data_IF_952664300619
#
_entry.id   IF_952664300619
#
_cell.length_a   1.000
_cell.length_b   1.000
_cell.length_c   1.000
_cell.angle_alpha   90.00
_cell.angle_beta   90.00
_cell.angle_gamma   90.00
#
_symmetry.space_group_name_H-M   'P 1'
#
loop_
_entity.id
_entity.type
_entity.pdbx_description
1 polymer ?
#
# COMPACT_ATOMS: atom_id res chain seq x y z
N UNK A 1 22.06 53.44 -41.32
CA UNK A 1 20.81 52.43 -41.20
C UNK A 1 21.74 51.07 -40.53
N UNK A 2 21.99 51.14 -39.29
CA UNK A 2 22.75 50.27 -38.35
C UNK A 2 21.62 48.79 -38.36
N UNK A 3 21.75 47.44 -38.59
CA UNK A 3 20.75 46.47 -38.57
C UNK A 3 21.69 46.05 -37.18
N UNK A 4 20.75 45.69 -35.79
CA UNK A 4 20.87 45.42 -35.22
C UNK A 4 20.49 43.71 -35.38
N UNK A 5 21.29 43.01 -34.73
CA UNK A 5 21.54 41.51 -34.75
C UNK A 5 20.89 41.27 -33.62
N UNK A 6 19.53 40.38 -34.15
CA UNK A 6 19.28 39.65 -33.06
C UNK A 6 19.44 38.85 -32.21
N UNK A 7 19.50 38.71 -30.92
CA UNK A 7 20.51 37.46 -30.27
C UNK A 7 19.79 36.57 -30.68
N UNK A 8 20.32 35.33 -31.01
CA UNK A 8 20.16 33.83 -31.61
C UNK A 8 19.26 33.05 -30.45
N UNK A 9 18.28 33.06 -31.48
CA UNK A 9 17.11 31.65 -30.12
C UNK A 9 18.07 30.65 -29.45
N UNK A 10 18.09 30.80 -28.40
CA UNK A 10 18.77 29.36 -27.61
C UNK A 10 17.99 28.31 -28.18
N UNK A 11 18.81 27.57 -28.72
CA UNK A 11 18.07 25.91 -29.35
C UNK A 11 17.35 25.41 -27.73
N UNK A 12 16.25 25.23 -28.34
CA UNK A 12 15.60 24.44 -27.25
C UNK A 12 15.92 22.76 -26.84
N UNK A 13 16.72 22.69 -27.34
CA UNK A 13 17.50 21.53 -27.28
C UNK A 13 18.26 21.11 -26.14
N UNK A 14 18.02 19.88 -25.51
CA UNK A 14 18.68 19.46 -24.15
C UNK A 14 19.90 18.97 -24.99
N UNK A 15 21.10 19.20 -23.68
CA UNK A 15 22.38 19.36 -23.73
C UNK A 15 23.02 17.34 -23.85
N UNK A 16 23.78 17.02 -24.43
CA UNK A 16 23.85 15.52 -24.87
C UNK A 16 25.07 15.38 -24.41
N UNK A 17 25.46 13.99 -23.69
CA UNK A 17 26.60 13.36 -23.23
C UNK A 17 27.80 13.46 -24.23
N UNK A 18 27.69 13.95 -25.25
CA UNK A 18 28.66 14.09 -26.48
C UNK A 18 29.45 15.42 -26.17
N UNK A 19 28.14 16.65 -25.90
CA UNK A 19 28.34 17.93 -25.60
C UNK A 19 29.22 18.12 -23.80
N UNK A 20 29.19 17.27 -23.24
CA UNK A 20 29.52 16.67 -21.87
C UNK A 20 31.04 16.21 -22.14
N UNK A 21 31.10 15.25 -22.96
CA UNK A 21 32.38 14.89 -23.11
C UNK A 21 33.49 15.92 -23.99
N UNK A 22 33.01 16.60 -25.13
CA UNK A 22 33.62 17.79 -25.89
C UNK A 22 33.90 18.71 -24.77
N UNK A 23 33.05 19.14 -24.17
CA UNK A 23 33.72 20.16 -23.40
C UNK A 23 34.87 19.84 -21.61
N UNK A 24 34.67 18.84 -21.27
CA UNK A 24 35.02 17.89 -20.35
C UNK A 24 36.78 17.36 -21.01
N UNK A 25 36.88 17.35 -22.33
CA UNK A 25 38.01 16.53 -22.96
C UNK A 25 37.65 14.99 -22.42
N UNK A 26 37.36 14.39 -22.72
CA UNK A 26 36.82 13.06 -22.48
C UNK A 26 35.98 12.26 -23.41
N UNK A 27 36.07 10.88 -23.23
CA UNK A 27 35.61 10.24 -23.96
C UNK A 27 33.90 10.19 -23.35
N UNK A 28 33.14 9.91 -24.37
CA UNK A 28 31.35 9.39 -24.13
C UNK A 28 31.62 8.11 -22.86
N UNK A 29 32.16 7.67 -23.17
CA UNK A 29 31.78 6.21 -22.25
C UNK A 29 32.76 7.09 -20.62
N UNK A 30 33.72 7.65 -20.56
CA UNK A 30 33.61 8.21 -19.48
C UNK A 30 32.77 9.30 -18.85
N UNK A 31 32.26 10.11 -19.61
CA UNK A 31 31.06 10.30 -18.85
C UNK A 31 29.90 9.70 -18.80
N UNK A 32 29.42 8.65 -19.29
CA UNK A 32 28.59 7.48 -18.65
C UNK A 32 29.09 6.80 -17.37
N UNK A 33 30.20 6.52 -17.09
CA UNK A 33 30.87 5.90 -15.80
C UNK A 33 30.66 6.64 -14.84
N UNK A 34 30.39 8.07 -15.45
CA UNK A 34 30.96 9.27 -13.96
C UNK A 34 29.76 9.04 -13.23
N UNK A 35 28.55 8.77 -14.49
CA UNK A 35 26.93 8.58 -13.61
C UNK A 35 26.11 7.10 -13.51
N UNK A 36 27.47 6.24 -13.81
CA UNK A 36 27.33 4.80 -13.30
C UNK A 36 27.55 4.33 -11.70
N UNK A 37 27.03 3.80 -11.29
CA UNK A 37 26.92 3.91 -9.26
C UNK A 37 28.05 2.38 -9.50
N UNK A 38 29.05 2.43 -8.76
CA UNK A 38 30.10 1.26 -9.15
C UNK A 38 31.20 1.41 -9.91
N UNK A 39 30.84 2.44 -10.85
CA UNK A 39 32.03 2.34 -12.23
C UNK A 39 33.34 3.16 -12.03
N UNK A 40 34.37 2.33 -12.06
CA UNK A 40 35.83 3.03 -12.14
C UNK A 40 35.99 4.45 -12.98
N UNK A 41 36.11 5.71 -12.34
CA UNK A 41 36.41 6.88 -13.06
C UNK A 41 37.69 7.88 -12.36
N UNK A 42 38.67 8.20 -12.66
CA UNK A 42 39.66 8.74 -12.05
C UNK A 42 38.83 10.00 -11.61
N UNK A 43 39.28 10.62 -10.34
CA UNK A 43 38.98 11.58 -9.24
C UNK A 43 38.71 12.95 -10.53
N UNK A 44 39.98 13.26 -11.31
CA UNK A 44 39.76 14.41 -12.15
C UNK A 44 39.20 14.15 -12.81
N UNK A 45 39.06 13.11 -13.80
CA UNK A 45 37.87 13.09 -14.82
C UNK A 45 36.51 12.73 -14.34
N UNK A 46 36.00 12.41 -13.20
CA UNK A 46 35.00 12.50 -12.42
C UNK A 46 34.55 14.24 -12.06
N UNK A 47 35.51 14.97 -11.73
CA UNK A 47 35.34 16.48 -11.31
C UNK A 47 35.57 17.36 -12.88
N UNK A 48 36.06 17.04 -14.00
CA UNK A 48 35.70 17.86 -15.18
C UNK A 48 34.37 17.38 -16.10
N UNK A 49 34.17 16.14 -15.61
CA UNK A 49 32.73 15.65 -16.08
C UNK A 49 31.52 16.40 -15.45
N UNK A 50 31.85 16.44 -14.28
CA UNK A 50 30.55 17.31 -13.51
C UNK A 50 30.64 18.87 -13.54
N UNK A 51 31.75 18.91 -13.69
CA UNK A 51 31.70 20.57 -13.75
C UNK A 51 31.38 20.89 -15.26
N UNK A 52 31.60 20.14 -16.34
CA UNK A 52 30.53 20.23 -17.85
C UNK A 52 29.47 20.63 -17.54
N UNK A 53 29.14 18.96 -17.07
CA UNK A 53 27.48 19.00 -16.78
C UNK A 53 26.66 20.23 -15.73
N UNK A 54 27.65 20.59 -14.86
CA UNK A 54 27.38 21.73 -14.07
C UNK A 54 26.88 22.90 -15.39
N UNK A 55 27.78 23.33 -16.13
CA UNK A 55 28.10 24.42 -17.25
C UNK A 55 26.87 24.40 -18.11
N UNK A 56 27.03 23.34 -18.76
CA UNK A 56 25.64 22.52 -19.52
C UNK A 56 24.20 22.53 -19.59
N UNK A 57 24.00 22.38 -18.00
CA UNK A 57 22.71 21.77 -17.33
C UNK A 57 22.35 20.68 -18.36
N UNK A 58 22.90 19.52 -18.36
CA UNK A 58 22.95 18.42 -18.52
C UNK A 58 22.65 17.81 -17.68
N UNK A 59 21.32 16.93 -17.48
CA UNK A 59 20.87 15.77 -16.78
C UNK A 59 21.45 14.29 -17.22
N UNK A 60 21.85 13.35 -16.90
CA UNK A 60 22.07 11.71 -17.57
C UNK A 60 20.69 11.56 -17.86
N UNK A 61 20.24 10.88 -18.82
CA UNK A 61 19.34 10.21 -19.76
C UNK A 61 18.93 9.11 -18.76
N UNK A 62 17.47 8.75 -18.32
CA UNK A 62 17.27 7.71 -17.90
C UNK A 62 17.20 6.35 -18.41
N UNK A 63 16.48 7.00 -19.54
CA UNK A 63 15.90 6.00 -20.66
C UNK A 63 17.44 5.93 -21.27
N UNK A 64 18.73 6.49 -21.57
CA UNK A 64 19.73 6.00 -22.28
C UNK A 64 20.65 5.17 -21.12
N UNK A 65 20.37 4.90 -20.09
CA UNK A 65 20.84 4.30 -18.79
C UNK A 65 19.99 2.85 -18.49
N UNK A 66 18.76 2.99 -18.92
CA UNK A 66 17.73 1.63 -18.87
C UNK A 66 18.28 0.97 -20.05
N UNK A 67 18.72 1.11 -21.27
CA UNK A 67 19.30 0.64 -22.44
C UNK A 67 19.98 -0.18 -21.92
N UNK A 68 21.42 0.53 -21.48
CA UNK A 68 22.54 -0.14 -21.08
C UNK A 68 22.29 -1.11 -19.95
N UNK A 69 21.68 -0.66 -18.74
CA UNK A 69 21.59 -1.68 -17.54
C UNK A 69 20.27 -2.59 -17.51
N UNK A 70 19.78 -2.58 -18.11
CA UNK A 70 18.37 -3.51 -18.33
C UNK A 70 17.55 -3.05 -17.62
N UNK A 71 17.46 -2.01 -16.71
CA UNK A 71 17.14 -2.15 -15.38
C UNK A 71 16.27 -0.26 -15.72
N UNK A 72 15.31 -0.39 -15.39
CA UNK A 72 14.30 1.49 -15.68
C UNK A 72 14.07 1.79 -14.17
N UNK A 73 14.62 1.45 -12.51
CA UNK A 73 14.09 1.44 -11.66
C UNK A 73 13.03 2.03 -11.40
N UNK A 74 11.42 1.73 -12.21
CA UNK A 74 10.57 1.65 -12.10
C UNK A 74 10.02 0.40 -11.09
N UNK A 75 9.39 0.66 -10.17
CA UNK A 75 8.40 -0.50 -9.61
C UNK A 75 7.50 -0.16 -9.44
N UNK A 76 6.44 -1.00 -9.93
CA UNK A 76 5.11 -0.80 -9.74
C UNK A 76 4.38 -0.69 -8.30
N UNK A 77 3.16 0.23 -8.34
CA UNK A 77 2.44 -0.29 -7.05
C UNK A 77 0.99 -0.55 -7.72
N UNK A 78 0.64 -1.40 -7.33
CA UNK A 78 -0.89 -1.76 -8.01
C UNK A 78 -1.84 -2.00 -6.65
N UNK A 79 -2.88 -1.34 -7.19
CA UNK A 79 -4.38 -0.84 -6.30
C UNK A 79 -5.33 -1.04 -6.37
N UNK A 80 -6.45 -1.22 -6.15
CA UNK A 80 -7.76 -0.70 -6.63
C UNK A 80 -8.36 -0.77 -4.95
N UNK A 81 -8.00 -0.44 -4.12
CA UNK A 81 -8.28 0.31 -3.00
C UNK A 81 -7.99 2.05 -2.40
N UNK A 82 -8.47 2.89 -3.55
CA UNK A 82 -8.34 4.21 -3.54
C UNK A 82 -9.31 5.26 -2.67
N UNK A 83 -10.64 4.22 -2.71
CA UNK A 83 -11.66 4.98 -2.10
C UNK A 83 -10.88 4.96 -0.36
N UNK A 84 -10.58 4.13 0.17
CA UNK A 84 -10.44 3.73 1.37
C UNK A 84 -9.35 4.70 1.88
N UNK A 85 -9.05 5.63 2.88
CA UNK A 85 -8.22 6.60 2.81
C UNK A 85 -6.67 6.16 3.96
N UNK A 86 -6.64 4.68 4.04
CA UNK A 86 -5.78 4.10 4.18
C UNK A 86 -4.83 4.17 3.26
N UNK A 87 -5.17 4.29 2.42
CA UNK A 87 -3.62 3.92 1.24
C UNK A 87 -2.99 4.94 0.62
N UNK A 88 -4.19 6.02 1.11
CA UNK A 88 -3.02 7.66 1.14
C UNK A 88 -1.75 7.37 1.76
N UNK A 89 -1.81 7.01 3.17
CA UNK A 89 -0.90 6.40 3.98
C UNK A 89 0.10 5.57 3.29
N UNK A 90 -0.97 4.23 2.95
CA UNK A 90 0.01 3.05 2.35
C UNK A 90 0.91 3.78 1.46
N UNK A 91 0.32 4.47 0.30
CA UNK A 91 1.22 4.75 -0.77
C UNK A 91 1.58 5.74 -0.74
N UNK A 92 2.55 6.94 0.50
CA UNK A 92 3.30 8.22 1.05
C UNK A 92 4.15 7.06 1.44
N UNK A 93 4.17 5.95 2.26
CA UNK A 93 4.54 5.08 2.84
C UNK A 93 5.86 4.47 2.12
N UNK A 94 5.41 3.77 0.85
CA UNK A 94 5.69 3.10 -0.36
C UNK A 94 6.19 3.97 -1.37
N UNK A 95 6.35 5.13 -1.38
CA UNK A 95 6.35 6.37 -2.33
C UNK A 95 7.56 6.73 -1.73
N UNK A 96 7.93 7.03 0.10
CA UNK A 96 8.73 7.45 0.58
C UNK A 96 10.33 6.23 0.62
N UNK A 97 9.67 5.25 1.00
CA UNK A 97 10.88 3.92 0.95
C UNK A 97 11.53 3.21 -0.66
N UNK A 98 10.74 3.42 -1.45
CA UNK A 98 11.50 2.94 -2.79
C UNK A 98 12.08 4.64 -2.68
N UNK A 99 11.77 5.49 -2.94
CA UNK A 99 12.80 7.05 -3.03
C UNK A 99 14.13 6.60 -2.64
N UNK A 100 13.88 6.43 -1.50
CA UNK A 100 14.85 6.22 -0.54
C UNK A 100 16.01 5.37 -0.51
N UNK A 101 15.60 4.00 -1.64
CA UNK A 101 16.21 3.15 -2.23
C UNK A 101 16.73 3.40 -3.55
N UNK A 102 16.16 5.15 -4.40
CA UNK A 102 16.70 4.83 -5.21
C UNK A 102 16.16 4.33 -6.43
N UNK A 103 14.83 4.01 -6.33
CA UNK A 103 13.28 3.27 -7.15
C UNK A 103 12.73 4.53 -6.90
N UNK A 104 11.61 4.24 -8.46
CA UNK A 104 10.97 5.02 -8.89
C UNK A 104 9.52 4.66 -8.48
N UNK A 105 8.55 5.46 -8.04
CA UNK A 105 7.21 4.08 -7.68
C UNK A 105 6.23 4.68 -9.44
N UNK A 106 5.83 3.78 -9.60
CA UNK A 106 4.69 3.53 -10.79
C UNK A 106 3.28 3.13 -10.54
N UNK A 107 2.77 4.64 -10.10
CA UNK A 107 1.15 4.00 -9.68
C UNK A 107 -0.15 3.15 -10.17
N UNK A 108 -0.40 2.25 -10.37
CA UNK A 108 -1.68 1.70 -11.39
C UNK A 108 -2.95 1.53 -10.23
N UNK A 109 -3.46 2.38 -10.82
CA UNK A 109 -5.31 1.95 -10.35
C UNK A 109 -6.15 0.95 -11.11
N UNK A 110 -6.49 0.09 -10.31
CA UNK A 110 -7.68 -1.10 -10.70
C UNK A 110 -9.08 -0.90 -10.03
N UNK A 111 -9.07 0.25 -9.44
CA UNK A 111 -10.52 0.60 -9.12
C UNK A 111 -11.61 0.60 -10.37
N UNK A 112 -12.69 0.62 -9.74
CA UNK A 112 -13.64 0.85 -11.11
C UNK A 112 -13.71 -0.44 -12.04
N UNK A 113 -13.62 -1.13 -11.88
CA UNK A 113 -13.25 -2.50 -12.69
C UNK A 113 -12.53 -2.28 -13.99
N UNK A 114 -11.43 -1.71 -13.45
CA UNK A 114 -10.05 -1.59 -14.47
C UNK A 114 -9.53 -2.65 -14.79
N UNK A 115 -9.65 -3.46 -15.77
CA UNK A 115 -9.03 -4.81 -16.20
C UNK A 115 -7.34 -5.20 -15.92
N UNK A 116 -7.41 -5.71 -15.59
CA UNK A 116 -5.70 -6.76 -14.89
C UNK A 116 -4.90 -6.76 -15.75
N UNK A 117 -5.53 -7.17 -17.57
CA UNK A 117 -4.88 -7.39 -18.43
C UNK A 117 -4.24 -6.25 -19.13
N UNK A 118 -5.13 -5.12 -19.10
CA UNK A 118 -4.46 -3.51 -19.68
C UNK A 118 -3.58 -3.30 -18.71
N UNK A 119 -3.51 -3.34 -17.71
CA UNK A 119 -2.45 -2.91 -16.43
C UNK A 119 -1.55 -3.41 -16.57
N UNK A 120 -1.40 -5.14 -16.95
CA UNK A 120 -0.27 -6.05 -17.45
C UNK A 120 0.54 -5.46 -18.39
N UNK A 121 -0.12 -5.51 -19.60
CA UNK A 121 0.47 -4.40 -20.62
C UNK A 121 1.16 -3.51 -20.59
N UNK A 122 0.82 -1.89 -19.38
CA UNK A 122 1.02 -1.11 -19.29
C UNK A 122 2.81 -1.22 -18.32
N UNK A 123 2.89 -2.10 -17.60
CA UNK A 123 4.01 -2.77 -16.62
C UNK A 123 4.88 -3.49 -17.72
N UNK A 124 4.78 -4.18 -18.87
CA UNK A 124 5.38 -4.50 -19.99
C UNK A 124 5.84 -3.37 -20.58
N UNK A 125 5.38 -2.56 -21.29
CA UNK A 125 5.28 -1.46 -21.93
C UNK A 125 6.56 -0.57 -21.25
N UNK A 126 6.33 0.00 -19.83
CA UNK A 126 7.09 0.34 -19.31
C UNK A 126 8.28 -0.01 -18.59
N UNK A 127 8.74 -1.72 -19.10
CA UNK A 127 9.14 -2.19 -18.03
C UNK A 127 10.19 -2.48 -16.88
N UNK A 128 9.13 -2.17 -16.00
CA UNK A 128 9.26 -2.58 -14.72
C UNK A 128 9.98 -3.34 -13.94
N UNK A 129 10.90 -2.68 -13.31
CA UNK A 129 11.48 -3.60 -12.44
C UNK A 129 11.34 -4.63 -11.38
N UNK A 130 9.68 -4.54 -11.14
CA UNK A 130 9.50 -5.43 -9.68
C UNK A 130 7.74 -4.77 -9.36
N UNK A 131 7.18 -5.50 -9.28
CA UNK A 131 5.61 -5.32 -8.27
C UNK A 131 5.27 -5.65 -7.34
N UNK A 132 4.94 -4.64 -6.84
CA UNK A 132 3.65 -4.48 -5.35
C UNK A 132 2.50 -4.17 -5.64
N UNK A 133 1.68 -5.30 -5.31
CA UNK A 133 0.44 -5.28 -5.19
C UNK A 133 -0.28 -5.43 -3.83
N UNK A 134 -0.62 -3.98 -3.48
CA UNK A 134 -1.18 -3.70 -2.53
C UNK A 134 -2.62 -3.78 -2.22
N UNK A 135 -3.29 -4.93 -2.53
CA UNK A 135 -4.81 -5.13 -2.32
C UNK A 135 -4.92 -6.70 -1.56
N UNK A 136 -5.96 -6.87 -1.19
CA UNK A 136 -6.36 -7.90 -0.52
C UNK A 136 -7.71 -8.36 -1.46
N UNK A 137 -8.15 -7.81 -2.04
CA UNK A 137 -9.32 -8.02 -3.71
C UNK A 137 -8.62 -8.04 -4.54
N UNK A 138 -7.68 -7.89 -5.12
CA UNK A 138 -7.30 -8.68 -6.81
C UNK A 138 -7.32 -9.87 -6.76
N UNK A 139 -7.52 -10.50 -7.85
CA UNK A 139 -7.83 -11.89 -8.46
C UNK A 139 -6.12 -12.72 -8.36
N UNK A 140 -5.82 -13.47 -7.30
CA UNK A 140 -4.40 -14.14 -7.56
C UNK A 140 -3.73 -14.24 -8.77
N UNK A 141 -4.44 -14.64 -10.12
CA UNK A 141 -4.30 -14.82 -11.25
C UNK A 141 -3.52 -13.21 -11.89
N UNK A 142 -3.27 -11.97 -11.23
CA UNK A 142 -2.48 -10.83 -11.50
C UNK A 142 -1.24 -10.87 -11.08
N UNK A 143 -1.25 -11.62 -10.04
CA UNK A 143 -0.18 -11.64 -9.82
C UNK A 143 0.65 -12.94 -10.30
N UNK A 144 -0.11 -14.05 -10.60
CA UNK A 144 0.50 -15.37 -11.06
C UNK A 144 1.00 -14.62 -13.16
N UNK A 145 0.21 -13.76 -13.43
CA UNK A 145 0.43 -13.43 -14.97
C UNK A 145 1.65 -12.54 -14.86
N UNK A 146 1.88 -11.38 -14.03
CA UNK A 146 3.35 -10.75 -13.56
C UNK A 146 4.00 -11.80 -13.49
N UNK A 147 3.89 -12.88 -12.56
CA UNK A 147 5.26 -13.48 -12.88
C UNK A 147 5.50 -14.39 -13.90
N UNK A 148 4.51 -14.67 -14.62
CA UNK A 148 4.66 -15.60 -15.66
C UNK A 148 5.51 -14.75 -16.77
N UNK A 149 5.13 -13.36 -16.73
CA UNK A 149 6.36 -12.45 -17.53
C UNK A 149 7.51 -12.21 -17.18
N UNK A 150 8.05 -12.92 -16.38
CA UNK A 150 9.04 -12.29 -15.87
C UNK A 150 9.86 -11.52 -15.06
N UNK A 151 8.41 -10.86 -14.64
CA UNK A 151 8.34 -9.83 -13.29
C UNK A 151 8.07 -10.22 -12.01
N UNK A 152 9.27 -9.57 -10.74
CA UNK A 152 9.46 -10.04 -9.52
C UNK A 152 7.63 -9.39 -8.69
N UNK A 153 7.25 -10.57 -8.11
CA UNK A 153 6.21 -9.43 -7.57
C UNK A 153 5.97 -9.70 -6.01
N UNK A 154 5.76 -9.05 -5.17
CA UNK A 154 5.48 -9.09 -3.28
C UNK A 154 3.89 -8.35 -3.85
N UNK A 155 3.09 -9.53 -2.75
CA UNK A 155 1.53 -9.12 -2.29
C UNK A 155 1.98 -8.05 -1.33
N UNK A 156 1.26 -7.02 -0.81
CA UNK A 156 1.78 -6.84 0.35
C UNK A 156 0.03 -6.43 0.45
N UNK A 157 -0.41 -6.58 1.76
CA UNK A 157 -1.09 -7.10 2.37
C UNK A 157 -2.10 -8.50 2.51
N UNK A 158 -1.41 -9.43 1.82
CA UNK A 158 -1.94 -10.52 1.37
C UNK A 158 -1.63 -11.56 2.82
N UNK A 159 -2.32 -12.99 2.24
CA UNK A 159 -2.08 -14.02 3.49
C UNK A 159 -1.38 -15.27 2.83
N UNK A 160 -1.01 -16.02 3.62
CA UNK A 160 -0.64 -17.39 2.95
C UNK A 160 -1.40 -18.01 2.00
N UNK A 161 -0.58 -18.15 1.06
CA UNK A 161 -2.17 -19.28 -0.03
C UNK A 161 -2.70 -18.40 -1.19
N UNK A 162 -3.02 -17.09 -1.01
CA UNK A 162 -3.26 -15.85 -1.63
C UNK A 162 -2.62 -15.72 -3.43
N UNK A 163 -1.42 -16.30 -3.41
CA UNK A 163 -0.43 -16.41 -4.59
C UNK A 163 0.63 -17.60 -4.50
N UNK A 164 0.26 -17.79 -6.03
CA UNK A 164 1.56 -19.20 -6.44
C UNK A 164 3.11 -18.33 -5.88
N UNK A 165 2.83 -17.20 -6.01
CA UNK A 165 4.65 -16.44 -6.09
C UNK A 165 5.07 -17.19 -4.65
N UNK A 166 4.34 -16.68 -3.90
CA UNK A 166 4.90 -17.09 -2.07
C UNK A 166 5.19 -15.74 -1.79
N UNK A 167 5.84 -15.36 -2.66
CA UNK A 167 6.28 -13.46 -1.53
C UNK A 167 5.14 -12.48 -1.29
N UNK A 168 4.74 -12.82 0.05
CA UNK A 168 3.54 -12.23 0.87
C UNK A 168 4.47 -11.24 2.05
N UNK A 169 3.86 -10.56 2.26
CA UNK A 169 3.84 -9.97 3.33
C UNK A 169 2.33 -9.21 4.05
N UNK A 170 2.33 -9.22 5.24
CA UNK A 170 1.13 -8.68 5.78
C UNK A 170 0.59 -8.84 7.04
N UNK A 171 -0.34 -8.39 7.80
CA UNK A 171 -0.86 -8.99 8.75
C UNK A 171 -1.69 -9.78 9.56
N UNK A 172 -1.39 -10.39 10.30
CA UNK A 172 -2.01 -11.40 10.71
C UNK A 172 -3.29 -11.23 11.28
N UNK A 173 -4.07 -10.86 10.31
CA UNK A 173 -5.77 -10.67 10.40
C UNK A 173 -6.36 -11.74 11.02
N UNK A 174 -6.11 -12.91 11.41
CA UNK A 174 -6.74 -13.63 11.72
C UNK A 174 -6.41 -13.92 13.63
N UNK A 175 -5.40 -13.34 13.53
CA UNK A 175 -5.38 -13.38 14.94
C UNK A 175 -5.41 -11.71 15.39
N UNK A 176 -5.77 -10.50 14.49
CA UNK A 176 -6.17 -9.47 14.61
C UNK A 176 -7.77 -9.49 15.22
N UNK A 177 -8.94 -10.46 14.16
CA UNK A 177 -9.53 -10.73 14.52
C UNK A 177 -10.27 -11.67 15.94
N UNK A 178 -9.23 -12.07 16.50
CA UNK A 178 -9.24 -12.98 17.73
C UNK A 178 -9.24 -12.19 18.74
N UNK A 179 -7.81 -10.99 18.75
CA UNK A 179 -8.23 -9.94 20.11
C UNK A 179 -9.23 -8.91 19.70
N UNK A 180 -9.94 -8.82 18.58
CA UNK A 180 -10.90 -8.16 18.86
C UNK A 180 -12.00 -8.94 19.84
N UNK A 181 -12.56 -9.97 19.35
CA UNK A 181 -13.40 -10.71 19.71
C UNK A 181 -13.43 -11.07 21.16
N UNK A 182 -12.19 -11.28 21.40
CA UNK A 182 -11.85 -11.40 23.23
C UNK A 182 -11.91 -10.30 23.86
N UNK A 183 -11.51 -9.07 23.45
CA UNK A 183 -11.90 -7.87 23.55
C UNK A 183 -13.06 -7.00 24.02
N UNK A 184 -13.96 -8.00 23.31
CA UNK A 184 -15.88 -7.31 23.29
C UNK A 184 -15.99 -8.42 24.46
N UNK A 185 -16.00 -9.77 24.07
CA UNK A 185 -16.54 -11.04 25.21
C UNK A 185 -15.65 -10.37 26.63
N UNK A 186 -14.61 -9.88 26.80
CA UNK A 186 -14.26 -9.64 28.26
C UNK A 186 -15.33 -8.28 28.58
N UNK A 187 -15.15 -7.59 28.12
CA UNK A 187 -16.15 -6.42 28.07
C UNK A 187 -17.69 -7.00 28.45
N UNK A 188 -18.29 -7.66 28.24
CA UNK A 188 -19.57 -8.38 28.69
C UNK A 188 -20.42 -7.83 27.51
N UNK A 189 -19.73 -8.07 26.41
CA UNK A 189 -20.62 -7.84 25.14
C UNK A 189 -21.36 -9.39 24.53
N UNK A 190 -22.21 -9.90 24.29
CA UNK A 190 -22.93 -10.95 24.21
C UNK A 190 -23.32 -11.10 22.72
N UNK A 191 -23.96 -10.14 22.37
CA UNK A 191 -24.79 -9.77 20.71
C UNK A 191 -23.76 -9.53 20.17
N UNK A 192 -22.57 -9.57 19.53
CA UNK A 192 -21.46 -8.79 18.85
C UNK A 192 -22.25 -9.25 17.12
N UNK A 193 -21.96 -8.05 16.38
CA UNK A 193 -21.91 -8.17 15.24
C UNK A 193 -20.69 -8.03 14.43
N UNK A 194 -20.79 -8.58 13.06
CA UNK A 194 -19.43 -8.20 12.45
C UNK A 194 -19.93 -7.52 10.93
N UNK A 195 -19.29 -6.39 10.91
CA UNK A 195 -19.49 -5.66 9.84
C UNK A 195 -18.18 -5.50 8.54
N UNK A 196 -18.03 -6.57 7.48
CA UNK A 196 -17.13 -6.48 6.78
C UNK A 196 -17.21 -5.51 5.71
N UNK A 197 -16.21 -5.76 4.98
CA UNK A 197 -15.97 -5.06 3.58
C UNK A 197 -16.28 -5.70 2.59
N UNK A 198 -16.32 -6.36 1.15
CA UNK A 198 -16.22 -7.18 0.85
C UNK A 198 -16.09 -8.63 0.86
N UNK A 199 -16.98 -9.61 0.86
CA UNK A 199 -16.57 -10.52 1.13
C UNK A 199 -15.70 -11.56 0.46
N UNK A 200 -15.30 -11.34 -0.44
CA UNK A 200 -14.77 -11.96 -1.24
C UNK A 200 -13.02 -11.57 -1.03
N UNK A 201 -12.72 -10.78 -0.01
CA UNK A 201 -11.08 -10.17 0.53
C UNK A 201 -11.00 -10.61 1.67
N UNK A 202 -9.78 -11.38 1.54
CA UNK A 202 -9.34 -12.14 2.08
C UNK A 202 -9.22 -11.80 3.75
N UNK A 203 -8.84 -10.65 3.76
CA UNK A 203 -8.50 -9.97 4.81
C UNK A 203 -10.35 -9.43 5.63
N UNK A 204 -11.28 -9.36 5.29
CA UNK A 204 -12.27 -9.68 5.50
C UNK A 204 -12.45 -11.15 5.98
N UNK A 205 -12.52 -11.76 5.33
CA UNK A 205 -12.69 -13.06 5.66
C UNK A 205 -11.90 -13.88 6.99
N UNK A 206 -10.33 -13.53 7.39
CA UNK A 206 -9.39 -14.02 8.06
C UNK A 206 -10.22 -13.09 9.51
N UNK A 207 -10.88 -11.45 9.50
CA UNK A 207 -10.65 -10.93 10.46
C UNK A 207 -12.01 -11.98 11.25
N UNK A 208 -13.25 -11.80 10.35
CA UNK A 208 -14.36 -12.58 10.86
C UNK A 208 -13.93 -13.94 11.66
N UNK A 209 -13.22 -14.52 10.65
CA UNK A 209 -12.51 -16.28 11.39
C UNK A 209 -12.08 -15.73 12.59
N UNK A 210 -11.22 -15.03 12.97
CA UNK A 210 -10.50 -15.17 14.45
C UNK A 210 -11.36 -14.27 15.15
N UNK A 211 -12.69 -13.65 14.86
CA UNK A 211 -13.64 -13.28 15.51
C UNK A 211 -14.64 -14.86 15.95
N UNK A 212 -15.36 -14.98 15.14
CA UNK A 212 -15.54 -16.55 15.92
C UNK A 212 -14.95 -17.29 16.07
N UNK A 213 -13.90 -17.29 15.83
CA UNK A 213 -13.09 -18.38 16.93
C UNK A 213 -12.63 -17.93 18.72
N UNK A 214 -12.64 -16.96 18.68
CA UNK A 214 -12.59 -15.70 20.32
C UNK A 214 -14.13 -16.09 20.67
N UNK A 215 -14.84 -15.64 20.02
CA UNK A 215 -16.67 -16.09 20.40
C UNK A 215 -16.92 -17.38 20.90
N UNK A 216 -16.38 -18.60 20.84
CA UNK A 216 -16.70 -19.59 20.19
C UNK A 216 -16.22 -20.08 21.68
N UNK A 217 -15.23 -19.73 22.13
CA UNK A 217 -14.83 -20.33 23.65
C UNK A 217 -15.52 -20.00 24.66
N UNK A 218 -16.32 -18.96 24.72
CA UNK A 218 -17.78 -18.80 25.34
C UNK A 218 -19.01 -19.33 24.92
N UNK A 219 -19.14 -20.05 24.10
CA UNK A 219 -20.59 -20.93 23.28
C UNK A 219 -20.73 -19.62 22.64
N UNK A 220 -20.22 -19.14 22.03
CA UNK A 220 -21.00 -17.54 21.36
C UNK A 220 -20.42 -17.33 19.88
N UNK A 221 -21.35 -16.57 18.74
CA UNK A 221 -21.61 -16.57 17.81
C UNK A 221 -21.57 -15.44 17.57
N UNK A 222 -21.06 -14.64 15.96
CA UNK A 222 -21.40 -13.34 15.69
C UNK A 222 -22.96 -13.55 15.50
N UNK A 223 -23.92 -12.45 16.29
CA UNK A 223 -25.53 -12.52 15.95
C UNK A 223 -25.65 -11.96 14.63
N UNK A 224 -24.86 -11.37 13.45
CA UNK A 224 -25.08 -11.08 12.42
C UNK A 224 -23.68 -10.72 11.52
N UNK A 225 -23.70 -10.99 10.68
CA UNK A 225 -22.15 -10.83 9.74
C UNK A 225 -22.68 -10.39 8.32
N UNK A 226 -22.70 -8.90 8.54
CA UNK A 226 -23.23 -7.95 6.97
C UNK A 226 -21.87 -7.45 6.42
N UNK A 227 -21.80 -8.17 4.94
CA UNK A 227 -20.81 -7.58 4.08
C UNK A 227 -21.43 -6.09 3.17
N UNK A 228 -20.29 -4.88 3.39
CA UNK A 228 -20.32 -4.29 2.68
C UNK A 228 -19.92 -3.67 0.92
N UNK A 229 -19.96 -3.33 0.00
CA UNK A 229 -19.40 -3.63 -1.43
C UNK A 229 -17.91 -3.10 -1.06
N UNK A 230 -17.76 -2.44 -0.53
CA UNK A 230 -16.40 -1.44 -0.21
C UNK A 230 -16.11 -1.00 0.83
N UNK A 231 -14.88 -0.76 1.23
CA UNK A 231 -14.42 -0.10 2.60
C UNK A 231 -14.39 1.31 2.46
N UNK A 232 -15.96 1.94 2.86
CA UNK A 232 -16.05 2.84 2.76
C UNK A 232 -17.08 3.46 3.83
N UNK A 233 -17.02 4.90 4.20
CA UNK A 233 -17.83 5.54 5.23
C UNK A 233 -19.56 4.97 5.33
N UNK A 234 -20.09 5.60 3.60
CA UNK A 234 -21.02 5.40 3.44
C UNK A 234 -21.83 3.71 3.71
N UNK A 235 -20.49 2.99 3.45
CA UNK A 235 -20.73 1.29 3.83
C UNK A 235 -21.20 1.05 4.83
N UNK A 236 -19.93 1.60 5.62
CA UNK A 236 -20.51 1.34 7.01
C UNK A 236 -21.90 1.89 8.15
N UNK A 237 -22.13 3.48 7.32
CA UNK A 237 -23.14 3.66 8.03
C UNK A 237 -24.15 3.15 7.35
N UNK A 238 -24.54 2.65 5.70
CA UNK A 238 -25.86 2.07 5.97
C UNK A 238 -25.98 0.61 6.43
N UNK A 239 -24.82 -0.35 6.26
CA UNK A 239 -24.94 -1.60 7.16
C UNK A 239 -25.46 -1.06 8.84
N UNK A 240 -24.48 -0.04 9.28
CA UNK A 240 -25.00 -0.11 10.93
C UNK A 240 -26.52 0.50 10.67
N UNK A 241 -27.00 0.97 10.24
CA UNK A 241 -28.06 1.84 9.93
C UNK A 241 -29.49 -0.28 10.05
N UNK A 242 -29.27 -0.75 9.15
CA UNK A 242 -29.50 -2.01 9.14
C UNK A 242 -29.11 -2.72 10.30
N UNK A 243 -28.80 -2.70 10.83
CA UNK A 243 -28.08 -3.69 12.28
C UNK A 243 -29.22 -2.98 13.07
N UNK A 244 -29.32 -1.86 13.55
CA UNK A 244 -29.87 -1.18 14.56
C UNK A 244 -31.26 -1.10 14.40
N UNK A 245 -32.26 -1.21 13.01
CA UNK A 245 -33.50 -1.38 12.55
C UNK A 245 -33.93 -2.89 13.15
N UNK A 246 -32.89 -3.89 13.22
CA UNK A 246 -33.00 -4.98 13.31
C UNK A 246 -33.23 -5.24 14.73
N UNK A 247 -32.51 -5.05 15.59
CA UNK A 247 -31.90 -4.48 17.21
C UNK A 247 -31.24 -6.21 17.64
N UNK A 248 -31.10 -5.85 18.98
CA UNK A 248 -30.55 -7.34 19.97
C UNK A 248 -29.07 -7.11 19.37
N UNK A 249 -28.42 -6.21 19.12
CA UNK A 249 -27.07 -5.66 18.73
C UNK A 249 -26.44 -5.47 20.05
N UNK A 250 -25.52 -5.59 20.51
CA UNK A 250 -24.52 -4.80 21.78
C UNK A 250 -23.15 -4.42 21.40
N UNK A 251 -22.95 -4.98 20.68
CA UNK A 251 -21.52 -4.35 20.11
C UNK A 251 -21.23 -4.68 18.69
N UNK A 252 -20.04 -4.16 17.78
CA UNK A 252 -20.49 -4.76 16.34
C UNK A 252 -18.69 -4.08 16.18
N UNK A 253 -18.06 -5.50 15.79
CA UNK A 253 -17.08 -5.63 15.05
C UNK A 253 -16.83 -4.98 13.73
N UNK A 254 -16.14 -4.19 13.04
CA UNK A 254 -15.94 -3.39 12.27
C UNK A 254 -14.96 -3.74 11.41
N UNK A 255 -14.94 -4.57 9.98
CA UNK A 255 -13.54 -5.19 9.86
C UNK A 255 -12.67 -4.02 9.32
N UNK A 256 -13.07 -2.68 8.95
CA UNK A 256 -12.39 -1.24 9.21
C UNK A 256 -12.73 -0.23 9.48
N UNK A 257 -11.16 0.41 9.79
CA UNK A 257 -11.86 2.20 10.79
C UNK A 257 -12.69 2.62 10.20
N UNK A 258 -12.65 2.83 8.56
CA UNK A 258 -13.60 3.51 7.72
C UNK A 258 -15.08 3.22 8.30
N UNK A 259 -15.41 2.12 8.03
CA UNK A 259 -16.73 1.38 8.12
C UNK A 259 -17.32 1.73 9.52
N UNK A 260 -16.19 1.64 10.69
CA UNK A 260 -16.58 1.68 11.96
C UNK A 260 -16.55 3.17 12.51
N UNK A 261 -16.62 4.16 11.56
CA UNK A 261 -16.23 5.42 11.38
C UNK A 261 -17.97 6.15 10.86
N UNK A 262 -19.01 5.30 9.60
CA UNK A 262 -19.44 5.11 9.18
C UNK A 262 -20.64 4.80 10.39
N UNK A 263 -19.98 3.60 11.18
CA UNK A 263 -21.18 2.76 12.25
C UNK A 263 -21.32 4.03 13.22
N UNK A 264 -20.32 4.51 13.68
CA UNK A 264 -20.41 5.66 15.03
C UNK A 264 -21.48 7.24 14.50
N UNK A 265 -21.49 7.27 13.07
CA UNK A 265 -22.31 8.34 12.78
C UNK A 265 -23.36 7.84 12.42
N UNK A 266 -23.79 6.26 11.98
CA UNK A 266 -25.15 5.84 12.29
C UNK A 266 -25.51 5.72 13.27
N UNK A 267 -24.91 5.43 14.33
CA UNK A 267 -25.55 5.83 15.74
C UNK A 267 -26.05 7.37 16.19
N UNK A 268 -24.83 7.76 15.89
CA UNK A 268 -25.26 9.30 16.31
C UNK A 268 -26.69 9.55 15.37
N UNK A 269 -27.02 9.36 14.15
CA UNK A 269 -28.36 9.85 13.95
C UNK A 269 -29.55 8.91 14.15
N UNK A 270 -29.30 8.10 14.79
CA UNK A 270 -30.21 7.47 15.56
C UNK A 270 -30.56 7.65 17.07
N UNK A 271 -29.62 8.11 17.37
CA UNK A 271 -29.53 8.61 19.07
C UNK A 271 -29.08 7.85 19.83
N UNK A 272 -28.23 6.22 19.45
CA UNK A 272 -27.69 5.48 20.28
C UNK A 272 -26.77 5.74 20.31
N UNK A 273 -26.12 5.75 22.19
CA UNK A 273 -25.12 6.13 22.48
C UNK A 273 -24.08 5.21 22.43
N UNK A 274 -22.69 5.63 22.06
CA UNK A 274 -21.45 4.81 22.16
C UNK A 274 -20.92 4.94 23.19
N UNK A 275 -20.18 4.35 24.07
CA UNK A 275 -20.59 3.01 24.48
C UNK A 275 -21.43 1.94 25.14
N UNK A 276 -22.29 3.05 25.57
CA UNK A 276 -23.51 2.76 26.70
C UNK A 276 -24.45 1.84 25.99
N UNK A 277 -24.85 2.04 24.47
CA UNK A 277 -26.19 1.58 24.65
C UNK A 277 -25.50 0.03 23.24
N UNK A 278 -24.26 0.79 22.58
CA UNK A 278 -23.27 -0.40 21.46
C UNK A 278 -22.33 -0.02 21.48
N UNK A 279 -21.27 -0.64 21.93
CA UNK A 279 -20.04 -1.18 21.39
C UNK A 279 -19.34 -1.06 19.71
N UNK A 280 -18.73 0.03 19.48
CA UNK A 280 -17.95 0.10 18.02
C UNK A 280 -16.47 -0.41 18.01
N UNK A 281 -16.20 -1.42 17.16
CA UNK A 281 -14.56 -1.27 17.15
C UNK A 281 -14.32 -1.68 15.84
N UNK A 282 -13.20 -1.07 15.61
CA UNK A 282 -12.19 -1.23 14.12
C UNK A 282 -11.36 -2.12 13.81
N UNK A 283 -10.65 -1.95 12.60
CA UNK A 283 -9.22 -2.38 12.25
C UNK A 283 -9.00 -1.30 11.61
N UNK A 284 -7.03 -1.44 12.03
CA UNK A 284 -6.12 -0.47 11.27
C UNK A 284 -5.52 0.28 11.85
N UNK A 285 -5.99 0.79 12.89
CA UNK A 285 -5.39 2.37 13.36
C UNK A 285 -5.09 3.60 12.62
N UNK A 286 -6.31 3.61 12.05
CA UNK A 286 -5.94 4.69 10.89
C UNK A 286 -5.71 5.92 11.43
N UNK A 287 -4.99 6.80 11.78
CA UNK A 287 -4.73 8.19 12.36
C UNK A 287 -6.09 8.91 12.55
N UNK A 288 -6.90 8.96 11.50
CA UNK A 288 -8.53 9.20 11.76
C UNK A 288 -9.04 8.70 13.19
N UNK A 289 -9.12 7.41 13.44
CA UNK A 289 -9.68 7.16 14.92
C UNK A 289 -8.84 7.64 16.26
N UNK A 290 -8.24 7.96 16.22
CA UNK A 290 -7.79 9.30 17.19
C UNK A 290 -8.32 10.16 17.34
N UNK A 291 -8.95 10.43 16.31
CA UNK A 291 -9.48 11.98 16.26
C UNK A 291 -10.57 11.86 17.17
N UNK A 292 -10.87 13.01 17.95
CA UNK A 292 -12.19 13.37 19.05
C UNK A 292 -13.19 13.16 18.57
N UNK A 293 -13.93 13.61 17.40
CA UNK A 293 -15.13 13.28 17.26
C UNK A 293 -15.08 10.82 17.24
N UNK A 294 -13.88 10.67 16.42
CA UNK A 294 -14.47 8.82 16.42
C UNK A 294 -13.98 8.85 18.40
N UNK A 295 -12.93 8.86 18.37
CA UNK A 295 -12.01 8.10 19.77
C UNK A 295 -12.34 6.76 19.27
N UNK A 296 -11.57 6.22 18.60
CA UNK A 296 -12.41 4.97 17.97
C UNK A 296 -11.32 3.61 18.80
N UNK A 297 -11.69 2.97 19.03
CA UNK A 297 -11.17 1.41 19.77
C UNK A 297 -10.82 0.68 18.73
N UNK A 298 -9.92 0.25 18.19
CA UNK A 298 -9.37 -0.55 17.26
C UNK A 298 -8.32 -1.08 17.11
N UNK A 299 -7.92 -2.15 16.16
CA UNK A 299 -6.61 -2.89 16.06
C UNK A 299 -6.08 -1.98 15.23
N UNK A 300 -4.59 -2.44 15.63
CA UNK A 300 -3.45 -1.68 14.70
C UNK A 300 -3.03 -2.73 13.99
N UNK A 301 -2.71 -2.89 12.71
CA UNK A 301 -1.84 -3.30 12.07
C UNK A 301 -0.55 -2.70 11.91
N UNK A 302 0.61 -3.18 12.25
CA UNK A 302 1.81 -2.01 11.53
C UNK A 302 2.25 -2.40 10.40
N UNK A 303 1.41 -0.67 9.53
CA UNK A 303 1.21 -0.80 8.34
C UNK A 303 2.81 -0.23 7.79
N UNK A 304 3.57 0.05 8.35
CA UNK A 304 4.79 1.28 8.29
C UNK A 304 5.77 -0.57 8.03
N UNK A 305 6.10 -1.12 9.38
CA UNK A 305 6.44 -2.40 9.24
C UNK A 305 6.38 -3.43 7.88
N UNK A 306 5.19 -3.29 7.66
CA UNK A 306 4.67 -4.13 6.37
C UNK A 306 5.18 -3.70 4.95
N UNK A 307 5.25 -2.52 5.06
CA UNK A 307 5.49 -1.43 3.86
C UNK A 307 7.26 -2.02 3.70
N UNK A 308 7.99 -1.66 4.94
CA UNK A 308 9.15 -1.27 4.74
C UNK A 308 9.58 -3.24 4.38
N UNK A 309 9.40 -4.10 4.79
CA UNK A 309 9.40 -5.70 4.46
C UNK A 309 8.71 -5.72 3.02
N UNK A 310 8.05 -5.58 2.65
CA UNK A 310 7.57 -5.72 1.26
C UNK A 310 8.39 -5.50 0.32
N UNK A 311 9.10 -3.97 0.24
CA UNK A 311 10.18 -2.86 -0.26
C UNK A 311 11.04 -3.80 -0.04
N UNK A 312 12.24 -4.60 1.06
CA UNK A 312 12.95 -5.06 1.05
C UNK A 312 13.49 -6.27 0.63
N UNK A 313 11.77 -7.06 0.26
CA UNK A 313 11.42 -8.26 -0.33
C UNK A 313 11.64 -8.27 -1.68
N UNK A 314 10.85 -7.06 -2.17
CA UNK A 314 10.81 -6.95 -3.78
C UNK A 314 12.46 -6.75 -3.96
N UNK A 315 12.61 -5.88 -3.32
CA UNK A 315 14.45 -5.40 -4.00
C UNK A 315 15.29 -6.30 -3.64
N UNK A 316 15.26 -7.42 -2.40
CA UNK A 316 16.22 -8.40 -2.75
C UNK A 316 15.82 -9.42 -3.96
N UNK A 317 15.04 -9.27 -4.11
CA UNK A 317 14.73 -10.61 -5.47
C UNK A 317 15.34 -9.59 -6.33
N UNK A 318 14.96 -8.27 -6.70
CA UNK A 318 14.87 -7.67 -8.26
C UNK A 318 16.77 -7.81 -8.34
N UNK A 319 17.18 -7.05 -7.48
CA UNK A 319 18.76 -7.17 -6.95
C UNK A 319 19.74 -8.61 -6.90
N UNK A 320 19.13 -9.24 -7.05
CA UNK A 320 19.49 -10.72 -7.20
C UNK A 320 20.72 -11.32 -5.71
N UNK A 321 20.36 -9.98 -4.94
CA UNK A 321 20.83 -10.50 -3.75
C UNK A 321 20.36 -11.33 -2.42
N UNK A 322 18.97 -11.76 -2.57
CA UNK A 322 18.46 -12.55 -1.58
C UNK A 322 17.81 -13.91 -2.30
N UNK A 323 17.69 -15.06 -1.74
CA UNK A 323 17.01 -16.02 -1.61
C UNK A 323 16.04 -15.99 -1.04
N UNK A 324 15.51 -15.39 -0.46
CA UNK A 324 14.53 -14.99 0.55
C UNK A 324 13.71 -15.23 0.19
N UNK A 325 12.60 -15.52 -0.52
CA UNK A 325 11.68 -15.71 -0.48
C UNK A 325 10.86 -16.39 0.29
N UNK A 326 9.55 -15.91 0.19
CA UNK A 326 8.86 -16.07 1.72
C UNK A 326 7.28 -15.19 1.90
N UNK A 327 6.58 -16.08 3.45
CA UNK A 327 5.53 -15.08 3.71
C UNK A 327 6.17 -14.75 5.24
N UNK A 328 5.73 -13.31 5.50
CA UNK A 328 5.90 -12.22 6.23
C UNK A 328 4.86 -11.85 6.76
N UNK A 329 4.69 -12.25 8.36
CA UNK A 329 3.02 -12.01 8.68
C UNK A 329 3.30 -11.38 9.97
N UNK A 330 2.80 -9.60 9.69
CA UNK A 330 3.28 -9.18 11.53
C UNK A 330 1.87 -9.15 12.64
N UNK A 331 2.04 -9.09 13.94
CA UNK A 331 1.23 -8.95 14.60
C UNK A 331 0.55 -7.97 14.96
N UNK A 332 -0.89 -8.32 15.16
CA UNK A 332 -1.33 -6.66 15.13
C UNK A 332 -1.62 -7.22 16.97
N UNK A 333 -2.32 -5.72 17.49
CA UNK A 333 -2.03 -5.41 18.78
C UNK A 333 -3.99 -4.25 18.98
N UNK A 334 -4.31 -4.56 20.40
CA UNK A 334 -5.51 -3.41 20.33
C UNK A 334 -5.04 -2.22 20.61
N UNK A 335 -5.48 -1.18 20.43
CA UNK A 335 -5.47 0.10 20.50
C UNK A 335 -7.17 0.80 21.20
N UNK A 336 -6.87 0.93 22.73
CA UNK A 336 -8.26 1.28 23.24
C UNK A 336 -8.42 2.48 23.18
N UNK A 337 -9.76 3.17 22.90
CA UNK A 337 -10.08 4.54 22.73
C UNK A 337 -11.49 4.31 23.64
N UNK A 338 -12.53 5.49 23.38
CA UNK A 338 -13.61 5.54 24.56
C UNK A 338 -15.01 4.82 23.57
N UNK A 339 -14.80 3.72 22.35
CA UNK A 339 -16.03 3.30 21.74
C UNK A 339 -16.65 2.06 22.40
N UNK A 340 -15.78 1.59 23.58
CA UNK A 340 -16.43 0.02 24.09
C UNK A 340 -16.20 0.34 25.55
N UNK A 341 -17.03 0.08 26.33
CA UNK A 341 -17.13 -0.43 27.72
C UNK A 341 -16.08 -0.48 28.34
N UNK A 342 -15.68 0.47 29.51
CA UNK A 342 -14.24 -0.02 30.13
C UNK A 342 -14.84 -1.10 31.21
N UNK A 343 -13.58 -2.14 31.32
CA UNK A 343 -13.49 -3.42 32.01
C UNK A 343 -13.88 -3.19 33.64
#
# INVERSE_FOLDING_TARGET
>A
MIRTRKPGAASDRRPTAREVAKLAGVSVSAVSRTFTSGASVSPDTREKVLAATRSLGYQPNALARSLMTKRTELIALISNNFDNPLFMEVFDLFTRRLQQQGRRPLLANLSGGTRTDVALEMLLKYSVDGVIVASSTLPPQFTEDCAAAGMPVVQAFGRPGSTASGNIVGADNFQGGRIAGDMLRERGYRNIAFLGGPQAATSTEDRLLGLCESLAVSGLEPCAVIYGHSYCHEAGFALMKQLLRNGGVDAVFCGDDVLAMGALDACKDVGARVPHDIGVMGFNDMAMAAWPAYNLTTIHQPVADIIIAAVELLLGIVDHSDEDTGIRLFKCHAVERGTLRSL
#
